data_IF_384397307855
#
_entry.id   IF_384397307855
#
_cell.length_a   1.000
_cell.length_b   1.000
_cell.length_c   1.000
_cell.angle_alpha   90.00
_cell.angle_beta   90.00
_cell.angle_gamma   90.00
#
_symmetry.space_group_name_H-M   'P 1'
#
loop_
_entity.id
_entity.type
_entity.pdbx_description
1 polymer ?
#
# COMPACT_ATOMS: atom_id res chain seq x y z
N UNK A 1 -34.17 99.78 -33.91
CA UNK A 1 -33.47 98.85 -34.87
C UNK A 1 -31.84 98.56 -34.00
N UNK A 2 -31.22 99.69 -34.00
CA UNK A 2 -29.75 99.01 -33.32
C UNK A 2 -29.99 98.16 -31.90
N UNK A 3 -30.68 98.98 -30.82
CA UNK A 3 -31.02 98.73 -29.78
C UNK A 3 -31.83 96.98 -29.86
N UNK A 4 -32.93 96.89 -30.81
CA UNK A 4 -33.44 95.65 -31.20
C UNK A 4 -32.85 94.55 -31.34
N UNK A 5 -31.86 94.88 -32.17
CA UNK A 5 -30.73 94.35 -32.30
C UNK A 5 -29.26 93.19 -31.51
N UNK A 6 -29.20 94.56 -30.90
CA UNK A 6 -28.29 94.32 -29.27
C UNK A 6 -29.03 93.35 -28.49
N UNK A 7 -30.41 93.73 -27.78
CA UNK A 7 -31.31 92.90 -26.88
C UNK A 7 -31.50 91.61 -27.37
N UNK A 8 -31.42 91.27 -28.84
CA UNK A 8 -31.80 89.70 -29.32
C UNK A 8 -30.18 89.30 -29.34
N UNK A 9 -29.82 89.79 -29.47
CA UNK A 9 -28.04 89.33 -29.42
C UNK A 9 -27.81 88.64 -27.80
N UNK A 10 -27.88 89.61 -27.13
CA UNK A 10 -27.80 89.64 -25.66
C UNK A 10 -28.59 88.07 -25.21
N UNK A 11 -30.04 88.47 -25.75
CA UNK A 11 -30.83 87.19 -25.57
C UNK A 11 -30.20 85.50 -26.16
N UNK A 12 -29.63 85.69 -26.88
CA UNK A 12 -28.98 84.44 -27.91
C UNK A 12 -27.71 84.17 -27.38
N UNK A 13 -26.87 85.03 -26.70
CA UNK A 13 -26.00 84.53 -25.69
C UNK A 13 -26.33 84.28 -24.39
N UNK A 14 -27.30 84.53 -23.90
CA UNK A 14 -27.50 84.01 -22.61
C UNK A 14 -28.43 83.07 -22.56
N UNK A 15 -29.32 82.58 -23.90
CA UNK A 15 -29.55 80.69 -23.68
C UNK A 15 -28.49 80.41 -24.49
N UNK A 16 -27.62 80.69 -25.04
CA UNK A 16 -26.54 79.82 -25.65
C UNK A 16 -25.34 79.17 -24.51
N UNK A 17 -25.42 80.88 -23.37
CA UNK A 17 -24.59 79.85 -22.22
C UNK A 17 -25.32 78.82 -21.12
N UNK A 18 -26.76 79.38 -20.84
CA UNK A 18 -27.74 78.41 -20.19
C UNK A 18 -27.47 77.22 -20.88
N UNK A 19 -27.87 76.78 -22.00
CA UNK A 19 -27.83 75.80 -22.37
C UNK A 19 -26.29 75.02 -22.56
N UNK A 20 -25.55 75.96 -22.45
CA UNK A 20 -24.11 75.07 -22.70
C UNK A 20 -23.98 74.61 -20.88
N UNK A 21 -24.04 75.61 -20.47
CA UNK A 21 -24.15 75.38 -18.59
C UNK A 21 -25.17 74.04 -18.31
N UNK A 22 -26.08 73.78 -18.77
CA UNK A 22 -27.09 72.54 -18.37
C UNK A 22 -26.12 71.25 -19.46
N UNK A 23 -26.08 72.04 -20.55
CA UNK A 23 -25.76 70.72 -21.28
C UNK A 23 -24.39 70.21 -20.42
N UNK A 24 -22.96 70.84 -19.96
CA UNK A 24 -21.91 70.56 -19.16
C UNK A 24 -22.29 69.96 -18.24
N UNK A 25 -22.96 70.44 -17.42
CA UNK A 25 -23.73 69.57 -15.91
C UNK A 25 -24.12 68.46 -16.08
N UNK A 26 -25.09 67.80 -17.67
CA UNK A 26 -25.25 66.69 -17.41
C UNK A 26 -24.06 65.44 -18.00
N UNK A 27 -23.25 66.35 -18.51
CA UNK A 27 -22.38 65.67 -18.75
C UNK A 27 -21.57 65.64 -18.05
N UNK A 28 -21.10 65.99 -16.84
CA UNK A 28 -20.58 65.93 -15.76
C UNK A 28 -21.21 64.70 -15.16
N UNK A 29 -22.53 64.96 -14.90
CA UNK A 29 -23.14 64.09 -13.98
C UNK A 29 -23.03 62.90 -14.67
N UNK A 30 -23.37 62.24 -16.09
CA UNK A 30 -23.37 61.14 -16.81
C UNK A 30 -21.95 60.71 -16.33
N UNK A 31 -20.86 61.38 -16.94
CA UNK A 31 -19.33 60.81 -16.95
C UNK A 31 -19.23 59.91 -15.01
N UNK A 32 -19.88 61.02 -13.78
CA UNK A 32 -19.50 60.60 -13.04
C UNK A 32 -20.50 59.29 -12.52
N UNK A 33 -21.56 59.14 -12.81
CA UNK A 33 -22.44 57.69 -12.93
C UNK A 33 -21.46 57.17 -13.35
N UNK A 34 -21.13 57.06 -14.75
CA UNK A 34 -20.43 55.79 -15.12
C UNK A 34 -19.31 55.08 -14.79
N UNK A 35 -17.67 56.53 -14.18
CA UNK A 35 -17.40 56.29 -13.38
C UNK A 35 -17.38 55.37 -11.97
N UNK A 36 -18.54 55.92 -11.43
CA UNK A 36 -19.03 55.03 -10.28
C UNK A 36 -19.44 53.47 -10.62
N UNK A 37 -20.41 53.66 -11.50
CA UNK A 37 -20.14 52.27 -11.97
C UNK A 37 -19.51 51.39 -12.48
N UNK A 38 -18.55 51.58 -13.29
CA UNK A 38 -16.95 51.63 -13.16
C UNK A 38 -16.37 50.70 -11.57
N UNK A 39 -16.26 51.85 -11.27
CA UNK A 39 -15.66 51.35 -9.82
C UNK A 39 -16.31 50.11 -9.01
N UNK A 40 -17.82 50.05 -9.01
CA UNK A 40 -18.53 48.99 -8.30
C UNK A 40 -18.49 47.97 -9.29
N UNK A 41 -18.72 47.58 -10.18
CA UNK A 41 -18.35 46.94 -11.08
C UNK A 41 -16.76 45.74 -10.58
N UNK A 42 -15.77 46.74 -10.37
CA UNK A 42 -14.21 46.17 -10.21
C UNK A 42 -14.18 45.80 -8.96
N UNK A 43 -15.01 46.85 -8.21
CA UNK A 43 -14.96 46.19 -6.92
C UNK A 43 -15.51 44.45 -6.42
N UNK A 44 -16.64 44.41 -7.40
CA UNK A 44 -17.43 43.34 -7.00
C UNK A 44 -16.66 42.21 -7.87
N UNK A 45 -15.74 42.53 -9.20
CA UNK A 45 -15.21 41.69 -9.47
C UNK A 45 -14.38 40.84 -8.99
N UNK A 46 -13.28 41.87 -8.38
CA UNK A 46 -12.50 42.08 -7.35
C UNK A 46 -12.65 41.16 -6.20
N UNK A 47 -14.10 41.08 -5.72
CA UNK A 47 -14.12 40.21 -4.40
C UNK A 47 -14.66 39.03 -4.47
N UNK A 48 -15.35 38.84 -5.90
CA UNK A 48 -15.77 37.44 -6.54
C UNK A 48 -14.07 36.67 -6.48
N UNK A 49 -13.14 37.31 -6.96
CA UNK A 49 -12.09 36.80 -7.67
C UNK A 49 -10.93 36.19 -6.38
N UNK A 50 -11.43 37.24 -5.27
CA UNK A 50 -10.79 36.93 -3.91
C UNK A 50 -11.26 35.96 -3.54
N UNK A 51 -12.66 36.13 -3.77
CA UNK A 51 -13.30 34.57 -3.00
C UNK A 51 -12.77 33.43 -3.21
N UNK A 52 -12.95 33.14 -5.01
CA UNK A 52 -12.55 32.10 -5.75
C UNK A 52 -11.46 31.65 -5.14
N UNK A 53 -10.19 32.31 -5.64
CA UNK A 53 -9.05 32.15 -4.94
C UNK A 53 -8.93 31.49 -3.26
N UNK A 54 -9.35 32.57 -2.46
CA UNK A 54 -9.32 31.95 -1.09
C UNK A 54 -10.57 30.04 -0.94
N UNK A 55 -11.58 30.22 -1.83
CA UNK A 55 -12.14 28.64 -2.06
C UNK A 55 -10.94 27.24 -2.55
N UNK A 56 -10.71 27.91 -3.69
CA UNK A 56 -9.44 27.37 -4.45
C UNK A 56 -8.01 26.60 -3.65
N UNK A 57 -7.83 27.93 -2.51
CA UNK A 57 -6.53 27.70 -1.84
C UNK A 57 -7.12 26.82 -0.62
N UNK A 58 -8.39 26.48 0.00
CA UNK A 58 -8.60 25.73 0.66
C UNK A 58 -8.73 24.53 0.41
N UNK A 59 -9.53 24.40 -1.20
CA UNK A 59 -9.97 23.15 -1.48
C UNK A 59 -7.89 22.43 -1.90
N UNK A 60 -7.34 23.02 -2.55
CA UNK A 60 -6.06 22.47 -2.76
C UNK A 60 -5.10 22.10 -0.92
N UNK A 61 -5.51 22.88 0.00
CA UNK A 61 -4.71 22.42 0.99
C UNK A 61 -5.46 21.26 1.64
N UNK A 62 -6.89 21.17 1.46
CA UNK A 62 -7.41 19.72 2.03
C UNK A 62 -6.98 18.43 1.14
N UNK A 63 -6.83 18.85 -0.13
CA UNK A 63 -6.53 17.68 -1.09
C UNK A 63 -4.83 17.41 -0.74
N UNK A 64 -4.15 18.61 -0.93
CA UNK A 64 -2.84 18.34 -0.20
C UNK A 64 -2.47 17.50 1.17
N UNK A 65 -3.26 17.96 2.33
CA UNK A 65 -3.43 16.77 3.00
C UNK A 65 -3.62 15.44 3.24
N UNK A 66 -4.86 15.00 2.47
CA UNK A 66 -5.33 13.98 2.01
C UNK A 66 -4.25 13.21 1.19
N UNK A 67 -3.83 13.79 0.33
CA UNK A 67 -2.21 13.13 -0.67
C UNK A 67 -1.43 12.74 0.53
N UNK A 68 -0.84 13.60 1.60
CA UNK A 68 0.10 13.33 2.20
C UNK A 68 -0.29 12.20 2.97
N UNK A 69 -1.70 11.88 3.72
CA UNK A 69 -2.14 11.02 4.69
C UNK A 69 -1.60 9.47 3.80
N UNK A 70 -2.39 9.45 2.27
CA UNK A 70 -2.17 8.51 1.36
C UNK A 70 -0.96 8.50 1.00
N UNK A 71 0.21 9.14 1.02
CA UNK A 71 1.47 8.65 0.58
C UNK A 71 2.03 8.23 1.78
N UNK A 72 2.14 8.58 3.19
CA UNK A 72 2.55 7.90 4.70
C UNK A 72 2.20 6.78 4.54
N UNK A 73 0.97 6.35 4.70
CA UNK A 73 0.20 5.15 4.70
C UNK A 73 0.94 4.04 3.70
N UNK A 74 1.00 4.46 2.14
CA UNK A 74 1.52 3.59 1.26
C UNK A 74 3.10 3.50 1.26
N UNK A 75 3.86 4.57 2.72
CA UNK A 75 5.51 4.22 2.97
C UNK A 75 5.76 3.19 4.14
N UNK A 76 4.60 2.89 4.47
CA UNK A 76 4.31 2.17 5.81
C UNK A 76 3.95 0.73 5.45
N UNK A 77 2.95 0.39 4.30
CA UNK A 77 3.23 -0.28 3.40
C UNK A 77 3.85 -1.07 3.15
N UNK A 78 5.08 -0.35 2.42
CA UNK A 78 5.56 -0.62 1.50
C UNK A 78 7.11 -1.55 2.40
N UNK A 79 7.36 -0.84 3.63
CA UNK A 79 8.29 -1.31 4.64
C UNK A 79 7.71 -2.08 5.08
N UNK A 80 5.96 -2.38 5.44
CA UNK A 80 5.81 -3.63 6.31
C UNK A 80 6.17 -5.23 5.39
N UNK A 81 5.56 -4.62 3.43
CA UNK A 81 6.08 -5.66 2.61
C UNK A 81 7.54 -5.98 2.31
N UNK A 82 8.10 -5.11 2.42
CA UNK A 82 9.78 -5.14 2.45
C UNK A 82 10.09 -6.31 3.72
N UNK A 83 9.60 -5.97 4.97
CA UNK A 83 10.17 -6.53 6.12
C UNK A 83 9.50 -8.15 6.19
N UNK A 84 8.78 -8.21 5.92
CA UNK A 84 7.96 -9.69 5.79
C UNK A 84 8.85 -10.19 4.70
N UNK A 85 8.87 -9.68 3.98
CA UNK A 85 9.63 -10.69 2.23
C UNK A 85 11.28 -10.80 3.08
N UNK A 86 12.07 -10.02 4.06
CA UNK A 86 13.22 -9.97 4.58
C UNK A 86 13.08 -11.28 5.41
N UNK A 87 12.17 -11.26 6.10
CA UNK A 87 12.24 -12.15 7.32
C UNK A 87 12.01 -13.86 6.86
N UNK A 88 11.32 -13.18 6.10
CA UNK A 88 10.49 -15.10 4.60
C UNK A 88 12.04 -14.84 4.88
N UNK A 89 12.49 -14.74 3.74
CA UNK A 89 14.02 -15.06 3.25
C UNK A 89 15.04 -15.70 4.12
N UNK A 90 15.26 -14.41 4.76
CA UNK A 90 15.68 -15.15 6.41
C UNK A 90 15.63 -16.43 7.17
N UNK A 91 14.23 -16.40 7.29
CA UNK A 91 13.91 -17.81 7.89
C UNK A 91 13.99 -19.25 6.51
N UNK A 92 13.75 -18.99 5.38
CA UNK A 92 14.68 -20.21 4.49
C UNK A 92 15.82 -19.96 4.93
N UNK A 93 16.55 -19.07 4.51
CA UNK A 93 18.31 -19.77 4.48
C UNK A 93 18.30 -20.50 6.20
N UNK A 94 18.16 -19.84 7.62
CA UNK A 94 18.41 -20.61 8.25
C UNK A 94 17.82 -22.30 8.30
N UNK A 95 16.49 -22.28 7.59
CA UNK A 95 15.81 -23.32 7.30
C UNK A 95 16.97 -24.48 6.65
N UNK A 96 17.27 -23.85 5.29
CA UNK A 96 17.93 -24.65 5.16
C UNK A 96 19.21 -24.95 5.30
N UNK A 97 20.14 -23.86 6.34
CA UNK A 97 21.27 -23.84 7.00
C UNK A 97 20.78 -25.13 8.06
N UNK A 98 20.07 -25.23 8.94
CA UNK A 98 19.65 -26.15 9.58
C UNK A 98 19.01 -27.43 9.18
N UNK A 99 18.82 -27.78 8.46
CA UNK A 99 18.50 -28.75 7.39
C UNK A 99 19.21 -29.73 7.22
N UNK A 100 20.08 -30.02 8.27
CA UNK A 100 21.03 -31.29 7.84
C UNK A 100 20.60 -32.55 8.07
N UNK A 101 21.35 -33.77 7.00
CA UNK A 101 21.09 -35.00 6.46
C UNK A 101 20.72 -35.62 7.87
N UNK A 102 21.58 -35.03 9.32
CA UNK A 102 21.23 -36.18 10.24
C UNK A 102 20.54 -35.83 11.38
N UNK A 103 20.10 -34.53 11.20
CA UNK A 103 18.61 -33.64 12.08
C UNK A 103 17.53 -34.29 11.59
N UNK A 104 17.42 -34.14 10.02
CA UNK A 104 16.31 -34.58 9.07
C UNK A 104 16.42 -35.84 9.28
N UNK A 105 17.45 -36.59 9.13
CA UNK A 105 16.78 -38.27 9.52
C UNK A 105 16.75 -38.55 11.24
N UNK A 106 17.07 -37.69 12.12
CA UNK A 106 16.52 -38.13 13.47
C UNK A 106 14.81 -37.98 13.55
N UNK A 107 14.26 -37.01 12.68
CA UNK A 107 13.16 -36.39 12.45
C UNK A 107 12.34 -37.43 11.90
N UNK A 108 12.72 -37.77 10.72
CA UNK A 108 12.18 -38.46 10.04
C UNK A 108 11.94 -40.13 11.25
N UNK A 109 12.84 -40.35 10.87
CA UNK A 109 13.22 -41.77 12.42
C UNK A 109 11.70 -41.78 13.45
N UNK A 110 12.16 -40.76 14.05
CA UNK A 110 11.17 -40.49 15.52
C UNK A 110 9.46 -40.60 14.47
N UNK A 111 9.53 -39.93 13.58
CA UNK A 111 7.81 -39.66 12.75
C UNK A 111 7.63 -40.99 12.56
N UNK A 112 8.28 -41.97 11.33
CA UNK A 112 7.97 -42.92 11.52
C UNK A 112 8.06 -44.00 12.18
N UNK A 113 8.92 -44.17 13.54
CA UNK A 113 8.78 -44.85 14.51
C UNK A 113 7.35 -44.71 15.27
N UNK A 114 6.76 -43.65 15.68
CA UNK A 114 5.23 -43.00 16.56
C UNK A 114 4.35 -43.49 15.55
N UNK A 115 4.81 -43.22 14.39
CA UNK A 115 3.34 -43.82 13.49
C UNK A 115 2.96 -45.31 12.63
N UNK A 116 4.43 -46.10 13.09
CA UNK A 116 4.38 -47.61 12.72
C UNK A 116 4.02 -48.23 14.21
N UNK A 117 4.17 -47.58 15.40
CA UNK A 117 3.71 -48.09 16.73
C UNK A 117 2.16 -47.94 16.93
N UNK A 118 2.30 -46.80 16.31
CA UNK A 118 0.49 -46.44 16.24
C UNK A 118 -0.40 -47.38 15.59
N UNK A 119 -0.12 -47.85 14.47
CA UNK A 119 -0.72 -48.48 13.05
C UNK A 119 -0.13 -49.07 12.49
N UNK A 120 -0.09 -50.98 13.15
CA UNK A 120 0.33 -51.95 13.10
C UNK A 120 0.85 -52.87 11.67
N UNK A 121 -0.27 -51.90 10.59
CA UNK A 121 -0.09 -52.25 9.12
C UNK A 121 -0.29 -51.08 8.17
N UNK A 122 0.40 -50.17 9.10
CA UNK A 122 0.58 -48.65 7.68
C UNK A 122 2.12 -49.25 7.03
N UNK A 123 1.91 -48.56 5.51
CA UNK A 123 2.92 -48.00 5.10
C UNK A 123 3.47 -47.14 4.79
N UNK A 124 4.59 -46.04 4.93
CA UNK A 124 5.06 -45.00 4.88
C UNK A 124 5.44 -45.01 3.90
N UNK A 125 5.98 -43.92 2.61
CA UNK A 125 6.89 -43.96 1.95
C UNK A 125 7.17 -42.09 2.12
N UNK A 126 8.54 -42.62 1.93
CA UNK A 126 8.76 -40.92 2.07
C UNK A 126 10.06 -40.09 1.17
N UNK A 127 9.29 -38.70 0.28
CA UNK A 127 9.64 -38.29 -0.30
C UNK A 127 11.04 -37.42 -0.20
N UNK A 128 12.06 -37.64 -1.06
CA UNK A 128 13.60 -36.91 -0.75
C UNK A 128 14.10 -36.35 -1.72
N UNK A 129 15.06 -35.55 -1.78
CA UNK A 129 16.17 -35.17 -2.92
C UNK A 129 16.75 -36.25 -3.46
N UNK A 130 17.42 -36.74 -4.36
CA UNK A 130 18.00 -37.66 -4.90
C UNK A 130 19.69 -38.31 -4.56
N UNK A 131 19.97 -36.89 -3.31
CA UNK A 131 21.09 -37.31 -3.31
C UNK A 131 21.29 -37.78 -1.46
N UNK A 132 19.89 -37.62 -0.74
CA UNK A 132 20.03 -37.98 0.43
C UNK A 132 19.50 -39.54 0.91
N UNK A 133 19.19 -40.19 -0.19
CA UNK A 133 18.63 -41.96 0.16
C UNK A 133 19.52 -42.47 1.41
N UNK A 134 20.77 -42.49 0.75
CA UNK A 134 21.79 -43.94 1.49
C UNK A 134 21.94 -43.06 2.83
N UNK A 135 22.24 -41.89 3.29
CA UNK A 135 22.49 -41.21 4.30
C UNK A 135 20.98 -41.75 5.37
N UNK A 136 19.67 -41.44 4.86
CA UNK A 136 18.36 -41.41 5.77
C UNK A 136 18.28 -43.20 5.99
N UNK A 137 18.63 -43.37 4.58
CA UNK A 137 18.35 -45.18 4.56
C UNK A 137 19.21 -45.65 5.95
N UNK A 138 20.71 -45.26 6.06
CA UNK A 138 21.54 -45.74 7.08
C UNK A 138 21.30 -45.25 8.44
N UNK A 139 20.50 -43.78 8.56
CA UNK A 139 20.42 -43.73 10.07
C UNK A 139 18.58 -44.56 10.09
N UNK A 140 18.06 -44.63 9.07
CA UNK A 140 16.97 -45.32 9.64
C UNK A 140 17.25 -46.56 9.76
N UNK A 141 17.84 -47.32 9.52
CA UNK A 141 18.53 -49.00 9.59
C UNK A 141 19.39 -48.44 11.20
N UNK A 142 19.60 -47.34 11.73
CA UNK A 142 20.31 -47.46 13.13
C UNK A 142 18.71 -47.37 13.97
N UNK A 143 18.62 -46.88 13.46
CA UNK A 143 16.81 -45.82 14.36
C UNK A 143 15.56 -46.67 14.42
N UNK A 144 15.50 -47.31 13.53
CA UNK A 144 14.48 -48.44 12.95
C UNK A 144 14.70 -49.84 13.28
N UNK A 145 14.19 -50.86 13.81
CA UNK A 145 14.49 -51.80 14.01
C UNK A 145 13.98 -52.46 12.45
N UNK A 146 14.56 -53.74 11.77
CA UNK A 146 14.69 -54.57 10.27
C UNK A 146 13.43 -54.20 9.98
N UNK A 147 12.51 -54.77 10.48
CA UNK A 147 11.05 -54.92 10.44
C UNK A 147 10.30 -53.76 10.10
N UNK A 148 10.30 -52.79 10.90
CA UNK A 148 10.24 -51.36 10.40
C UNK A 148 10.28 -50.53 9.07
N UNK A 149 11.71 -50.33 9.17
CA UNK A 149 12.65 -50.44 8.22
C UNK A 149 12.55 -50.91 6.62
N UNK A 150 11.78 -52.14 6.55
CA UNK A 150 11.03 -52.79 5.58
C UNK A 150 9.95 -52.00 5.30
N UNK A 151 8.87 -51.24 6.16
CA UNK A 151 7.73 -50.96 6.08
C UNK A 151 7.93 -49.44 5.34
N UNK A 152 9.00 -49.28 5.43
CA UNK A 152 9.22 -47.36 4.77
C UNK A 152 10.08 -47.45 3.41
N UNK A 153 9.25 -46.92 2.50
CA UNK A 153 9.61 -46.71 1.15
C UNK A 153 10.63 -45.52 0.66
N UNK A 154 11.51 -45.84 0.61
CA UNK A 154 12.28 -44.15 -0.20
C UNK A 154 12.19 -43.92 -1.62
N UNK A 155 11.32 -42.69 -1.62
CA UNK A 155 11.25 -42.50 -3.60
C UNK A 155 12.07 -41.27 -3.43
N UNK A 156 13.03 -41.25 -4.30
CA UNK A 156 13.68 -40.00 -4.75
C UNK A 156 13.33 -39.35 -5.87
N UNK A 157 12.45 -37.99 -5.25
CA UNK A 157 12.00 -37.14 -6.46
C UNK A 157 12.95 -35.94 -6.75
N UNK A 158 13.11 -35.55 -7.82
CA UNK A 158 14.10 -34.88 -8.71
C UNK A 158 13.45 -33.21 -8.15
N UNK A 159 12.35 -33.27 -7.99
CA UNK A 159 11.50 -32.19 -7.86
C UNK A 159 11.87 -31.22 -6.41
N UNK A 160 12.12 -31.86 -5.40
CA UNK A 160 12.87 -31.73 -4.08
C UNK A 160 13.97 -31.27 -4.01
N UNK A 161 14.14 -30.00 -3.67
CA UNK A 161 15.68 -29.58 -3.74
C UNK A 161 16.11 -29.89 -2.27
N UNK A 162 15.45 -29.20 -1.36
CA UNK A 162 15.42 -29.57 0.21
C UNK A 162 14.35 -29.94 0.95
N UNK A 163 14.63 -30.61 2.62
CA UNK A 163 13.69 -31.28 3.21
C UNK A 163 12.74 -32.64 2.37
N UNK A 164 11.68 -33.28 3.01
CA UNK A 164 11.21 -34.77 2.97
C UNK A 164 9.89 -34.17 2.75
N UNK A 165 9.18 -34.74 2.31
CA UNK A 165 7.64 -35.36 2.18
C UNK A 165 7.51 -36.52 2.91
N UNK A 166 6.29 -37.00 3.43
CA UNK A 166 5.37 -38.24 4.08
C UNK A 166 4.61 -38.31 3.32
N UNK A 167 4.23 -39.40 2.95
CA UNK A 167 2.77 -39.99 2.47
C UNK A 167 2.46 -41.09 2.82
N UNK A 168 1.55 -41.51 3.30
CA UNK A 168 0.57 -42.01 4.52
C UNK A 168 0.10 -43.02 3.43
N UNK A 169 0.40 -43.92 2.72
CA UNK A 169 -0.25 -44.79 1.76
C UNK A 169 -1.91 -44.93 2.31
N UNK A 170 -2.26 -45.47 3.64
CA UNK A 170 -3.46 -46.02 4.23
C UNK A 170 -4.09 -44.76 4.46
N UNK A 171 -4.23 -43.42 4.16
CA UNK A 171 -5.20 -42.50 4.40
C UNK A 171 -4.69 -41.09 3.58
N UNK A 172 -4.22 -41.18 2.26
CA UNK A 172 -4.39 -40.17 1.24
C UNK A 172 -3.37 -38.85 2.47
N UNK A 173 -3.11 -39.06 3.36
CA UNK A 173 -1.85 -37.82 4.08
C UNK A 173 -0.50 -37.48 3.02
N UNK A 174 -0.46 -36.32 3.35
CA UNK A 174 0.85 -36.24 2.73
C UNK A 174 1.61 -34.97 3.71
N UNK A 175 2.26 -35.22 4.42
CA UNK A 175 2.82 -33.71 4.83
C UNK A 175 4.70 -33.59 4.67
N UNK A 176 3.75 -32.44 4.18
CA UNK A 176 4.75 -31.56 3.67
C UNK A 176 5.57 -30.78 4.19
N UNK A 177 7.47 -31.42 4.21
CA UNK A 177 8.66 -30.85 5.19
C UNK A 177 9.36 -30.25 4.14
N UNK A 178 8.93 -29.63 3.31
CA UNK A 178 9.67 -29.15 2.14
C UNK A 178 10.26 -27.79 2.70
N UNK A 179 11.60 -27.34 2.59
CA UNK A 179 12.56 -25.94 2.95
C UNK A 179 11.06 -24.77 2.63
N UNK A 180 10.85 -24.81 1.36
CA UNK A 180 9.46 -24.14 1.02
C UNK A 180 7.91 -23.92 1.68
N UNK A 181 7.99 -25.26 2.15
CA UNK A 181 6.74 -25.15 2.83
C UNK A 181 6.50 -25.05 4.50
N UNK A 182 8.27 -25.18 5.16
CA UNK A 182 8.48 -24.84 6.22
C UNK A 182 8.49 -23.25 6.26
N UNK A 183 9.06 -22.69 4.94
CA UNK A 183 9.13 -21.15 5.23
C UNK A 183 7.62 -20.64 4.64
N UNK A 184 6.90 -20.86 4.34
CA UNK A 184 5.43 -20.15 3.96
C UNK A 184 4.81 -20.56 5.23
N UNK A 185 5.09 -21.97 5.95
CA UNK A 185 4.67 -21.77 7.56
C UNK A 185 5.43 -20.95 8.32
N UNK A 186 6.69 -20.12 8.71
CA UNK A 186 7.24 -19.99 9.00
C UNK A 186 7.11 -17.97 8.84
N UNK A 187 6.81 -18.12 7.47
CA UNK A 187 6.14 -16.42 7.20
C UNK A 187 4.42 -16.53 7.98
N UNK A 188 4.29 -17.66 7.32
CA UNK A 188 2.52 -17.38 8.35
C UNK A 188 2.75 -16.97 9.64
N UNK A 189 3.41 -17.76 10.91
CA UNK A 189 4.05 -17.21 11.65
C UNK A 189 4.15 -16.00 12.49
N UNK A 190 5.09 -15.23 11.59
CA UNK A 190 5.75 -14.15 11.75
C UNK A 190 5.46 -12.97 11.12
N UNK A 191 4.04 -13.14 10.01
CA UNK A 191 3.43 -11.60 9.57
C UNK A 191 3.04 -11.32 10.68
N UNK A 192 1.71 -12.02 11.12
CA UNK A 192 0.73 -11.46 12.01
C UNK A 192 2.03 -10.72 13.57
N UNK A 193 2.86 -10.98 13.75
CA UNK A 193 3.65 -10.77 14.91
C UNK A 193 4.56 -9.35 14.17
N UNK A 194 4.95 -9.59 13.53
CA UNK A 194 5.45 -8.67 12.56
C UNK A 194 4.59 -7.15 12.18
N UNK A 195 3.46 -8.09 11.53
CA UNK A 195 2.33 -6.59 11.55
C UNK A 195 2.24 -6.13 12.87
N UNK A 196 1.84 -6.30 14.11
CA UNK A 196 1.40 -6.15 15.43
C UNK A 196 2.94 -4.70 16.13
N UNK A 197 4.01 -5.04 15.55
CA UNK A 197 5.52 -4.54 15.90
C UNK A 197 5.30 -3.10 15.04
N UNK A 198 5.21 -3.47 13.77
CA UNK A 198 5.18 -2.21 12.74
C UNK A 198 3.54 -0.67 13.43
N UNK A 199 2.88 -1.67 13.63
CA UNK A 199 1.57 -0.22 13.78
C UNK A 199 1.46 -0.77 15.43
N UNK A 200 2.26 -1.31 16.22
CA UNK A 200 2.03 -0.65 17.79
C UNK A 200 3.16 0.24 17.61
N UNK A 201 4.16 0.51 17.47
CA UNK A 201 5.08 1.75 17.27
C UNK A 201 4.53 2.72 16.83
N UNK A 202 3.63 2.74 16.14
CA UNK A 202 3.08 4.25 15.84
C UNK A 202 1.90 4.40 16.69
N UNK A 203 1.23 3.44 17.26
CA UNK A 203 -0.01 3.85 18.66
C UNK A 203 0.99 4.04 19.76
N UNK A 204 1.95 4.09 19.95
CA UNK A 204 2.80 4.53 21.37
C UNK A 204 3.48 5.56 21.69
N UNK A 205 3.60 6.60 20.47
CA UNK A 205 3.76 7.57 20.18
C UNK A 205 2.78 9.26 19.76
N UNK A 206 1.44 8.54 20.34
CA UNK A 206 0.38 9.89 20.84
C UNK A 206 -0.19 10.02 21.67
#
# INVERSE_FOLDING_TARGET
MADELQGLLKRIQQEGLEQAEATKEQTLLAAQAEADAILSKAKTEAEHLVAAARQEALLLSEKGEQSLKQAARDVLLSLREQLETRVADVARTMAAAHCDADTVAGIIASLATTYLQAERDGSLEIQLPAGQQEALQAALGKSLGEDLAKRCELAPVPTINAGFKLVISDQDVVYDFTDASLGETMAAFLSPRLATLVLGVVAEEN
#
